data_IF_971401913932
#
_entry.id   IF_971401913932
#
_cell.length_a   1.000
_cell.length_b   1.000
_cell.length_c   1.000
_cell.angle_alpha   90.00
_cell.angle_beta   90.00
_cell.angle_gamma   90.00
#
_symmetry.space_group_name_H-M   'P 1'
#
loop_
_entity.id
_entity.type
_entity.pdbx_description
1 polymer ?
#
# COMPACT_ATOMS: atom_id res chain seq x y z
N UNK A 1 7.83 26.43 18.00
CA UNK A 1 7.41 26.46 16.39
C UNK A 1 6.61 25.26 15.91
N UNK A 2 7.26 23.97 16.17
CA UNK A 2 6.70 22.68 15.31
C UNK A 2 5.35 22.38 16.03
N UNK A 3 5.83 22.33 17.92
CA UNK A 3 4.28 21.92 18.52
C UNK A 3 3.45 22.94 18.11
N UNK A 4 3.44 24.44 17.98
CA UNK A 4 2.37 25.35 17.33
C UNK A 4 1.39 24.56 16.10
N UNK A 5 2.09 24.20 15.48
CA UNK A 5 1.94 23.92 13.86
C UNK A 5 1.02 22.56 14.06
N UNK A 6 1.88 21.44 15.05
CA UNK A 6 0.93 20.49 15.12
C UNK A 6 -0.57 20.66 16.13
N UNK A 7 -0.27 21.23 17.28
CA UNK A 7 -1.66 21.93 17.95
C UNK A 7 -2.99 22.19 16.90
N UNK A 8 -1.85 23.49 15.48
CA UNK A 8 -2.84 23.69 14.80
C UNK A 8 -3.52 22.95 13.90
N UNK A 9 -2.88 21.92 13.37
CA UNK A 9 -2.67 20.74 12.63
C UNK A 9 -4.41 20.24 13.51
N UNK A 10 -3.92 19.52 14.52
CA UNK A 10 -5.17 18.78 14.95
C UNK A 10 -6.28 19.81 14.89
N UNK A 11 -6.45 20.75 15.65
CA UNK A 11 -7.80 21.98 15.78
C UNK A 11 -8.20 21.91 14.19
N UNK A 12 -7.56 22.36 13.27
CA UNK A 12 -7.72 21.72 11.81
C UNK A 12 -8.79 20.81 11.51
N UNK A 13 -8.04 19.37 11.75
CA UNK A 13 -8.63 18.68 11.92
C UNK A 13 -9.72 18.26 12.17
N UNK A 14 -9.78 18.15 13.93
CA UNK A 14 -11.03 18.33 14.60
C UNK A 14 -12.22 19.08 14.04
N UNK A 15 -12.23 20.02 13.81
CA UNK A 15 -12.73 20.78 13.00
C UNK A 15 -13.45 20.14 11.79
N UNK A 16 -12.53 19.87 11.01
CA UNK A 16 -13.15 18.92 10.16
C UNK A 16 -14.05 17.51 10.22
N UNK A 17 -13.45 16.79 11.38
CA UNK A 17 -13.70 15.74 11.40
C UNK A 17 -15.44 15.86 11.90
N UNK A 18 -15.67 16.68 12.46
CA UNK A 18 -16.99 17.12 13.44
C UNK A 18 -17.86 17.06 12.31
N UNK A 19 -17.33 18.28 11.17
CA UNK A 19 -18.38 18.43 9.88
C UNK A 19 -18.02 17.34 8.77
N UNK A 20 -17.94 16.24 8.79
CA UNK A 20 -16.87 15.23 7.91
C UNK A 20 -17.86 15.29 6.88
N UNK A 21 -19.00 15.07 6.63
CA UNK A 21 -20.16 15.31 5.31
C UNK A 21 -20.13 16.57 4.22
N UNK A 22 -19.47 17.75 4.99
CA UNK A 22 -19.44 18.78 4.26
C UNK A 22 -17.93 18.89 3.65
N UNK A 23 -17.18 18.44 4.36
CA UNK A 23 -15.60 17.75 4.14
C UNK A 23 -15.28 16.76 3.34
N UNK A 24 -16.10 16.05 3.08
CA UNK A 24 -15.78 14.67 1.91
C UNK A 24 -15.91 14.96 0.89
N UNK A 25 -15.11 14.34 0.06
CA UNK A 25 -14.36 15.15 -1.50
C UNK A 25 -13.75 16.06 -1.74
N UNK A 26 -13.99 16.97 -0.50
CA UNK A 26 -13.26 18.65 -0.68
C UNK A 26 -12.12 18.84 -1.00
N UNK A 27 -11.49 19.62 -1.99
CA UNK A 27 -9.81 20.09 -2.20
C UNK A 27 -9.71 20.61 -0.53
N UNK A 28 -10.07 20.83 0.11
CA UNK A 28 -9.81 21.04 1.32
C UNK A 28 -9.01 19.75 2.56
N UNK A 29 -10.19 18.88 2.28
CA UNK A 29 -9.99 17.91 2.69
C UNK A 29 -8.93 16.93 2.14
N UNK A 30 -8.38 17.22 1.16
CA UNK A 30 -7.24 16.34 0.31
C UNK A 30 -6.12 17.43 0.73
N UNK A 31 -5.97 18.68 0.61
CA UNK A 31 -4.65 19.28 0.46
C UNK A 31 -4.52 19.35 1.88
N UNK A 32 -5.30 18.97 3.00
CA UNK A 32 -4.81 18.59 4.79
C UNK A 32 -4.29 16.97 4.92
N UNK A 33 -4.77 16.04 4.03
CA UNK A 33 -4.07 14.71 4.01
C UNK A 33 -2.54 14.59 3.43
N UNK A 34 -2.47 15.74 2.23
CA UNK A 34 -1.37 16.14 2.15
C UNK A 34 -0.44 16.80 2.90
N UNK A 35 -1.05 17.82 3.93
CA UNK A 35 -0.04 18.47 4.92
C UNK A 35 -0.08 17.30 6.07
N UNK A 36 -0.90 16.25 6.23
CA UNK A 36 -0.26 15.59 7.19
C UNK A 36 -1.89 15.30 8.34
N UNK A 37 -1.80 13.96 8.30
CA UNK A 37 -2.75 13.60 9.58
C UNK A 37 -2.16 13.68 10.68
N UNK A 38 -2.82 14.18 11.89
CA UNK A 38 -1.86 13.83 13.28
C UNK A 38 -1.93 12.73 13.57
N UNK A 39 -1.01 12.40 14.60
CA UNK A 39 -1.11 10.66 14.93
C UNK A 39 -2.22 10.28 15.68
N UNK A 40 -2.62 11.33 16.73
CA UNK A 40 -4.05 11.00 17.61
C UNK A 40 -5.20 10.69 16.53
N UNK A 41 -5.26 11.20 15.63
CA UNK A 41 -6.53 11.70 14.36
C UNK A 41 -6.30 10.67 13.69
N UNK A 42 -5.46 9.72 13.01
CA UNK A 42 -5.33 9.04 12.26
C UNK A 42 -6.38 7.63 11.86
N UNK A 43 -6.18 7.08 13.20
CA UNK A 43 -7.31 6.15 13.42
C UNK A 43 -9.00 6.40 12.83
N UNK A 44 -9.49 7.58 13.45
CA UNK A 44 -10.78 8.24 12.95
C UNK A 44 -10.61 8.51 12.11
N UNK A 45 -9.70 9.34 11.22
CA UNK A 45 -9.35 9.51 9.58
C UNK A 45 -9.24 8.51 8.57
N UNK A 46 -8.81 7.73 8.99
CA UNK A 46 -8.66 6.54 8.04
C UNK A 46 -9.99 5.85 7.64
N UNK A 47 -10.37 5.77 8.93
CA UNK A 47 -11.76 4.83 9.28
C UNK A 47 -12.94 5.34 8.00
N UNK A 48 -13.23 6.71 8.23
CA UNK A 48 -13.73 7.38 7.35
C UNK A 48 -13.50 7.67 5.74
N UNK A 49 -12.28 7.94 5.37
CA UNK A 49 -11.70 7.64 4.31
C UNK A 49 -11.83 6.37 3.86
N UNK A 50 -11.79 5.02 4.59
CA UNK A 50 -12.22 3.93 4.19
C UNK A 50 -13.61 3.45 4.44
N UNK A 51 -14.39 4.04 4.71
CA UNK A 51 -15.94 4.15 4.87
C UNK A 51 -16.07 2.99 5.87
N UNK A 52 -15.58 2.66 6.54
CA UNK A 52 -15.17 1.34 7.33
C UNK A 52 -16.51 1.06 8.39
N UNK A 53 -17.02 2.24 8.62
CA UNK A 53 -18.47 2.36 9.60
C UNK A 53 -19.65 1.73 8.61
N UNK A 54 -19.32 2.02 6.97
CA UNK A 54 -20.63 1.70 6.42
C UNK A 54 -20.17 0.27 6.35
N UNK A 55 -18.93 -0.26 5.77
CA UNK A 55 -18.86 -1.58 5.08
C UNK A 55 -19.28 -2.27 6.60
N UNK A 56 -19.35 -2.06 7.92
CA UNK A 56 -19.45 -2.51 8.92
C UNK A 56 -21.01 -2.82 8.97
N UNK A 57 -21.58 -2.23 8.93
CA UNK A 57 -23.44 -2.38 8.49
C UNK A 57 -23.83 -2.95 7.50
N UNK A 58 -23.29 -2.88 6.21
CA UNK A 58 -23.01 -3.81 5.20
C UNK A 58 -23.13 -5.18 5.41
N UNK A 59 -22.43 -5.50 6.57
CA UNK A 59 -22.08 -6.51 7.00
C UNK A 59 -21.82 -7.22 8.41
N UNK A 60 -22.90 -6.83 9.15
CA UNK A 60 -23.16 -7.07 10.13
C UNK A 60 -22.97 -8.29 10.48
N UNK A 61 -22.66 -8.64 12.05
CA UNK A 61 -22.63 -10.15 12.33
C UNK A 61 -21.15 -10.86 11.53
N UNK A 62 -20.82 -10.76 10.28
CA UNK A 62 -20.14 -11.40 9.42
C UNK A 62 -18.45 -11.55 10.21
N UNK A 63 -18.10 -10.38 10.60
CA UNK A 63 -16.64 -10.28 11.52
C UNK A 63 -16.94 -11.40 12.87
N UNK A 64 -17.63 -11.81 13.09
CA UNK A 64 -17.87 -12.65 14.64
C UNK A 64 -17.81 -13.87 13.84
N UNK A 65 -19.05 -14.07 13.08
CA UNK A 65 -18.99 -15.36 12.30
C UNK A 65 -17.05 -16.25 12.22
N UNK A 66 -16.72 -14.54 11.19
CA UNK A 66 -15.82 -15.06 10.82
C UNK A 66 -14.45 -15.54 11.88
N UNK A 67 -14.26 -14.48 13.18
CA UNK A 67 -13.66 -14.90 14.49
C UNK A 67 -13.99 -15.93 14.96
N UNK A 68 -15.52 -16.54 15.18
CA UNK A 68 -15.69 -17.82 15.73
C UNK A 68 -15.04 -19.05 14.73
N UNK A 69 -15.06 -19.16 13.83
CA UNK A 69 -14.35 -19.86 12.79
C UNK A 69 -12.97 -20.08 13.00
N UNK A 70 -12.44 -18.70 13.20
CA UNK A 70 -10.89 -19.07 13.91
C UNK A 70 -10.60 -19.74 15.30
N UNK A 71 -11.40 -19.25 16.33
CA UNK A 71 -11.30 -19.95 17.45
C UNK A 71 -11.22 -21.43 17.02
N UNK A 72 -12.23 -22.15 16.90
CA UNK A 72 -12.69 -23.47 16.68
C UNK A 72 -11.68 -24.45 15.69
N UNK A 73 -10.98 -23.30 15.12
CA UNK A 73 -9.52 -24.15 14.24
C UNK A 73 -8.23 -24.05 15.30
N UNK A 74 -8.22 -23.28 15.53
CA UNK A 74 -6.93 -23.28 16.89
C UNK A 74 -7.11 -24.23 18.72
N UNK A 75 -8.38 -24.64 18.39
CA UNK A 75 -8.57 -25.73 19.52
C UNK A 75 -8.11 -27.30 18.93
N UNK A 76 -8.31 -27.63 17.87
CA UNK A 76 -8.24 -28.74 17.38
C UNK A 76 -7.05 -29.23 16.55
N UNK A 77 -6.12 -28.02 16.68
CA UNK A 77 -4.34 -28.52 16.16
C UNK A 77 -3.77 -27.46 17.13
N UNK A 78 -2.80 -28.15 18.26
CA UNK A 78 -1.55 -28.01 18.64
C UNK A 78 -1.64 -26.72 20.44
N UNK A 79 -2.19 -27.33 21.05
CA UNK A 79 -1.18 -27.21 22.31
C UNK A 79 0.41 -27.34 22.90
N UNK A 80 0.95 -26.23 22.77
CA UNK A 80 2.29 -25.76 22.69
C UNK A 80 3.19 -25.21 21.82
N UNK A 81 2.94 -23.82 22.04
CA UNK A 81 4.34 -23.02 22.18
C UNK A 81 4.14 -21.65 22.38
N UNK A 82 4.22 -21.13 23.92
CA UNK A 82 3.95 -19.80 24.17
C UNK A 82 4.85 -18.65 23.60
N UNK A 83 4.66 -17.35 23.72
CA UNK A 83 5.15 -16.28 23.42
C UNK A 83 5.96 -15.89 21.77
N UNK A 84 5.21 -15.42 21.14
CA UNK A 84 5.43 -13.95 20.47
C UNK A 84 3.92 -14.28 19.87
N UNK A 85 3.67 -13.06 20.93
CA UNK A 85 2.13 -12.42 20.69
C UNK A 85 2.48 -11.09 20.06
N UNK A 86 2.18 -10.98 19.00
CA UNK A 86 1.36 -10.06 17.93
C UNK A 86 1.08 -10.27 16.47
N UNK A 87 2.30 -10.73 16.25
CA UNK A 87 2.47 -10.96 14.82
C UNK A 87 1.99 -12.77 14.09
N UNK A 88 1.55 -13.50 15.18
CA UNK A 88 1.16 -14.49 14.66
C UNK A 88 -0.32 -14.77 15.14
N UNK A 89 -0.94 -13.81 15.91
CA UNK A 89 -2.68 -13.89 15.52
C UNK A 89 -3.20 -13.45 14.24
N UNK A 90 -2.11 -12.42 13.06
CA UNK A 90 -2.26 -11.67 12.13
C UNK A 90 -2.01 -12.38 11.38
N UNK A 91 -1.17 -13.90 11.41
CA UNK A 91 -0.32 -14.87 10.45
C UNK A 91 -1.03 -15.67 10.75
N UNK A 92 -2.40 -16.56 11.59
CA UNK A 92 -3.33 -17.73 11.67
C UNK A 92 -4.87 -17.16 11.08
N UNK A 93 -5.17 -15.62 11.54
CA UNK A 93 -6.55 -14.91 11.11
C UNK A 93 -6.51 -15.34 9.72
N UNK A 94 -5.62 -15.45 8.93
CA UNK A 94 -5.60 -15.22 7.46
C UNK A 94 -5.64 -16.63 6.60
N UNK A 95 -4.46 -17.50 7.42
CA UNK A 95 -4.02 -18.33 6.04
C UNK A 95 -4.63 -19.76 5.66
N UNK A 96 -5.81 -20.18 6.58
CA UNK A 96 -6.18 -21.16 5.90
C UNK A 96 -7.57 -20.94 4.64
N UNK A 97 -7.38 -21.85 3.28
CA UNK A 97 -7.83 -21.90 2.13
C UNK A 97 -9.68 -22.44 2.55
N UNK A 98 -10.01 -21.75 1.93
CA UNK A 98 -11.60 -22.26 2.22
C UNK A 98 -12.69 -21.44 3.25
N UNK A 99 -13.79 -20.91 2.14
CA UNK A 99 -14.74 -19.52 2.36
C UNK A 99 -14.27 -18.60 3.32
N UNK A 100 -13.41 -17.63 2.90
CA UNK A 100 -13.32 -16.69 3.83
C UNK A 100 -13.93 -15.29 2.49
N UNK A 101 -14.66 -14.06 3.29
CA UNK A 101 -14.72 -13.33 2.38
C UNK A 101 -13.47 -12.89 1.21
N UNK A 102 -12.58 -13.28 1.57
CA UNK A 102 -11.64 -12.55 1.03
C UNK A 102 -10.67 -14.41 0.35
N UNK A 103 -10.89 -13.96 -1.36
CA UNK A 103 -10.51 -15.53 -2.49
C UNK A 103 -8.75 -15.16 -2.57
N UNK A 104 -8.25 -14.75 -1.05
CA UNK A 104 -6.96 -14.65 -1.30
C UNK A 104 -6.11 -15.26 0.22
N UNK A 105 -5.59 -16.20 -0.35
CA UNK A 105 -4.49 -16.56 0.93
C UNK A 105 -3.61 -15.80 0.95
N UNK A 106 -3.37 -15.79 2.36
CA UNK A 106 -2.46 -14.44 3.05
C UNK A 106 -1.22 -14.59 2.34
N UNK A 107 -0.78 -13.76 1.32
CA UNK A 107 0.81 -13.62 1.37
C UNK A 107 1.75 -13.27 1.59
N UNK A 108 3.02 -13.33 2.01
CA UNK A 108 4.17 -12.35 2.80
C UNK A 108 4.06 -10.97 2.05
N UNK A 109 3.53 -10.33 3.28
CA UNK A 109 3.05 -8.51 2.54
C UNK A 109 2.09 -8.16 3.15
N UNK A 110 0.87 -8.77 3.23
CA UNK A 110 -0.07 -8.50 3.93
C UNK A 110 -0.07 -8.89 5.33
N UNK A 111 0.86 -9.08 5.98
CA UNK A 111 1.24 -9.06 7.31
C UNK A 111 1.56 -7.67 8.04
N UNK A 112 2.17 -6.77 6.84
CA UNK A 112 2.56 -5.75 7.43
C UNK A 112 1.96 -4.46 7.19
N UNK A 113 0.80 -4.60 6.02
CA UNK A 113 -0.34 -3.72 5.90
C UNK A 113 -1.32 -4.56 7.20
N UNK A 114 -1.71 -4.99 7.28
CA UNK A 114 -2.55 -5.84 9.04
C UNK A 114 -1.43 -4.61 9.95
N UNK A 115 -0.50 -4.66 10.30
CA UNK A 115 0.19 -4.71 11.29
C UNK A 115 -0.07 -2.75 11.48
N UNK A 116 0.09 -2.15 10.35
CA UNK A 116 0.16 -0.13 10.46
C UNK A 116 -1.56 -0.14 10.32
N UNK A 117 -2.09 -0.87 10.45
CA UNK A 117 -3.74 -0.85 10.07
C UNK A 117 -3.99 -0.66 11.60
N UNK A 118 -3.48 -1.94 12.01
CA UNK A 118 -3.60 -2.21 13.72
C UNK A 118 -2.97 -1.11 14.67
N UNK A 119 -1.85 -0.62 14.34
CA UNK A 119 -1.50 0.61 14.56
C UNK A 119 -2.61 1.50 15.31
N UNK A 120 -3.63 1.89 14.71
CA UNK A 120 -4.37 3.11 14.56
C UNK A 120 -5.79 2.47 14.82
N UNK A 121 -6.41 1.57 14.30
CA UNK A 121 -7.65 0.79 14.03
C UNK A 121 -7.42 -0.12 15.80
N UNK A 122 -8.82 -0.39 16.05
CA UNK A 122 -8.86 -1.57 16.68
C UNK A 122 -9.44 -2.62 15.63
N UNK A 123 -9.39 -4.17 16.43
CA UNK A 123 -9.14 -5.01 15.54
C UNK A 123 -10.09 -5.33 14.37
N UNK A 124 -11.60 -5.06 14.92
CA UNK A 124 -12.69 -5.21 13.62
C UNK A 124 -12.73 -3.90 12.71
N UNK A 125 -12.49 -2.96 13.40
CA UNK A 125 -12.27 -1.83 12.05
C UNK A 125 -11.16 -1.83 10.92
N UNK A 126 -9.79 -3.00 11.82
CA UNK A 126 -8.56 -2.59 10.92
C UNK A 126 -8.97 -3.85 10.12
N UNK A 127 -9.81 -4.87 10.30
CA UNK A 127 -10.23 -5.88 9.15
C UNK A 127 -11.40 -5.36 8.91
N UNK A 128 -11.86 -4.46 8.48
CA UNK A 128 -12.82 -3.92 7.31
C UNK A 128 -12.18 -3.04 6.66
N UNK A 129 -11.21 -2.25 7.35
CA UNK A 129 -10.35 -1.26 6.48
C UNK A 129 -9.26 -2.01 5.23
N UNK A 130 -8.86 -2.79 6.15
CA UNK A 130 -8.08 -4.17 5.65
C UNK A 130 -8.97 -4.46 4.21
N UNK A 131 -10.06 -4.89 4.50
CA UNK A 131 -11.36 -5.58 3.80
C UNK A 131 -11.67 -4.15 2.40
N UNK A 132 -11.88 -2.90 2.54
CA UNK A 132 -11.73 -1.50 1.74
C UNK A 132 -10.51 -1.98 0.86
N UNK A 133 -9.37 -2.09 1.41
CA UNK A 133 -7.96 -1.46 0.69
C UNK A 133 -7.78 -3.22 -0.41
N UNK A 134 -8.33 -3.95 0.19
CA UNK A 134 -8.20 -5.41 -0.97
C UNK A 134 -9.55 -5.41 -1.95
N UNK A 135 -10.57 -4.90 -1.89
CA UNK A 135 -11.51 -5.19 -2.73
C UNK A 135 -12.04 -4.01 -3.35
N UNK A 136 -12.01 -2.75 -2.93
CA UNK A 136 -12.79 -1.32 -3.52
C UNK A 136 -11.33 -1.11 -4.51
N UNK A 137 -12.06 -0.69 -5.80
CA UNK A 137 -11.38 -0.38 -7.21
C UNK A 137 -10.35 0.64 -7.09
N UNK A 138 -10.11 1.31 -6.17
CA UNK A 138 -9.39 2.51 -6.07
C UNK A 138 -7.73 2.07 -6.00
N UNK A 139 -7.98 0.93 -4.80
CA UNK A 139 -6.83 0.42 -4.04
C UNK A 139 -6.56 -1.31 -5.14
N UNK A 140 -7.61 -1.61 -5.16
CA UNK A 140 -7.81 -3.24 -5.81
C UNK A 140 -6.47 -4.00 -5.27
N UNK A 141 -6.01 -4.06 -3.72
CA UNK A 141 -4.89 -4.48 -3.74
C UNK A 141 -4.88 -6.40 -3.66
N UNK A 142 -6.04 -6.84 -4.07
CA UNK A 142 -6.47 -8.11 -4.02
C UNK A 142 -5.16 -8.48 -5.19
N UNK A 143 -4.95 -7.63 -6.32
CA UNK A 143 -4.33 -8.23 -7.63
C UNK A 143 -2.79 -8.21 -7.38
N UNK A 144 -2.51 -7.74 -6.39
CA UNK A 144 -0.83 -7.62 -5.67
C UNK A 144 -0.79 -9.72 -5.19
N UNK A 145 -1.73 -10.17 -5.04
CA UNK A 145 -1.22 -11.03 -3.77
C UNK A 145 -2.33 -12.51 -4.96
N UNK A 146 -2.83 -12.56 -5.73
CA UNK A 146 -3.60 -13.34 -6.73
C UNK A 146 -1.56 -14.42 -7.24
N UNK A 147 -1.60 -15.68 -7.43
CA UNK A 147 -0.80 -16.76 -7.90
C UNK A 147 -0.08 -15.98 -8.98
N UNK A 148 1.22 -16.19 -8.92
CA UNK A 148 2.08 -15.62 -10.14
C UNK A 148 2.04 -13.91 -10.04
N UNK A 149 1.41 -13.12 -8.48
CA UNK A 149 1.95 -11.80 -8.93
C UNK A 149 1.16 -11.51 -10.28
N UNK A 150 0.60 -11.27 -10.81
CA UNK A 150 0.53 -10.35 -12.31
C UNK A 150 -0.04 -9.17 -12.25
N UNK A 151 -0.60 -8.57 -11.03
CA UNK A 151 -0.60 -7.15 -10.93
C UNK A 151 0.92 -6.34 -10.30
N UNK A 152 1.87 -7.09 -9.47
CA UNK A 152 3.12 -6.77 -9.72
C UNK A 152 3.59 -6.54 -10.53
N UNK A 153 3.99 -8.04 -11.61
CA UNK A 153 4.48 -7.88 -12.93
C UNK A 153 4.02 -6.57 -13.69
N UNK A 154 2.84 -6.16 -13.41
CA UNK A 154 2.24 -5.07 -14.39
C UNK A 154 2.52 -3.98 -13.93
N UNK A 155 2.84 -3.37 -13.03
CA UNK A 155 3.28 -2.48 -12.08
C UNK A 155 4.62 -2.14 -12.18
N UNK A 156 5.50 -3.52 -12.20
CA UNK A 156 6.64 -3.20 -12.82
C UNK A 156 7.58 -3.03 -14.03
N UNK A 157 6.52 -3.45 -14.75
CA UNK A 157 6.51 -3.31 -16.85
C UNK A 157 6.32 -1.68 -16.60
N UNK A 158 5.49 -1.29 -16.18
CA UNK A 158 4.70 0.07 -16.28
C UNK A 158 5.86 1.37 -15.65
N UNK A 159 6.69 0.78 -14.15
CA UNK A 159 7.65 1.62 -14.02
C UNK A 159 8.95 1.10 -14.89
N UNK A 160 9.32 0.32 -15.37
CA UNK A 160 10.02 0.08 -16.49
C UNK A 160 10.10 1.54 -17.60
N UNK A 161 8.57 1.30 -18.10
CA UNK A 161 8.45 1.89 -19.00
C UNK A 161 8.67 3.59 -18.57
N UNK A 162 8.39 3.95 -17.38
CA UNK A 162 7.98 5.40 -16.43
C UNK A 162 9.63 5.51 -16.54
N UNK A 163 10.69 4.49 -16.20
CA UNK A 163 12.10 4.44 -16.41
C UNK A 163 12.90 5.28 -17.90
N UNK A 164 12.26 4.26 -18.64
CA UNK A 164 12.86 4.58 -20.25
C UNK A 164 12.65 5.87 -20.83
N UNK A 165 11.27 6.90 -20.40
CA UNK A 165 10.88 7.79 -21.18
C UNK A 165 11.14 9.18 -19.67
N UNK A 166 11.35 8.80 -18.85
CA UNK A 166 11.46 10.10 -18.46
C UNK A 166 12.75 9.84 -17.53
N UNK A 167 13.50 9.00 -17.10
CA UNK A 167 14.67 8.97 -16.85
C UNK A 167 15.83 8.20 -17.84
N UNK A 168 15.83 8.10 -18.85
CA UNK A 168 16.43 7.14 -19.69
C UNK A 168 17.66 7.21 -19.25
N UNK A 169 18.67 8.23 -18.59
CA UNK A 169 20.21 7.98 -18.30
C UNK A 169 20.04 6.86 -17.17
N UNK A 170 19.65 6.90 -16.45
CA UNK A 170 19.35 5.87 -15.48
C UNK A 170 19.06 4.94 -16.11
N UNK A 171 17.84 4.68 -16.68
CA UNK A 171 17.73 3.63 -16.91
C UNK A 171 18.24 2.60 -18.01
N UNK A 172 19.36 3.33 -18.52
CA UNK A 172 20.46 2.74 -19.21
C UNK A 172 21.70 2.28 -18.40
N UNK A 173 21.98 2.91 -17.40
CA UNK A 173 22.81 2.68 -16.26
C UNK A 173 22.20 1.31 -15.50
N UNK A 174 20.75 1.52 -14.89
CA UNK A 174 20.98 -0.15 -14.32
C UNK A 174 20.65 -1.23 -15.10
N UNK A 175 20.29 -1.27 -16.39
CA UNK A 175 20.09 -2.21 -17.56
C UNK A 175 21.80 -2.70 -17.90
N UNK A 176 22.32 -1.78 -17.79
CA UNK A 176 23.89 -1.69 -17.88
C UNK A 176 24.44 -2.93 -16.65
N UNK A 177 24.09 -2.57 -15.53
CA UNK A 177 24.55 -3.36 -14.36
C UNK A 177 23.45 -4.23 -14.53
N UNK A 178 22.83 -4.66 -15.12
CA UNK A 178 21.49 -5.70 -14.88
C UNK A 178 20.78 -5.64 -13.78
N UNK A 179 20.49 -4.43 -12.97
CA UNK A 179 19.81 -4.48 -12.05
C UNK A 179 18.24 -4.13 -13.05
N UNK A 180 17.83 -5.25 -12.90
CA UNK A 180 16.06 -5.11 -13.05
C UNK A 180 15.36 -4.81 -12.39
N UNK A 181 14.30 -3.73 -12.92
CA UNK A 181 13.17 -3.52 -12.07
C UNK A 181 12.46 -4.29 -10.13
N UNK A 182 12.19 -5.73 -11.28
CA UNK A 182 11.79 -6.71 -10.33
C UNK A 182 12.61 -6.81 -8.98
N UNK A 183 13.55 -6.75 -9.34
CA UNK A 183 14.76 -7.02 -7.96
C UNK A 183 14.45 -6.22 -6.99
N UNK A 184 14.60 -4.80 -7.04
CA UNK A 184 14.29 -4.24 -5.78
C UNK A 184 12.93 -3.60 -5.28
N UNK A 185 12.28 -3.72 -6.39
CA UNK A 185 10.52 -2.73 -6.23
C UNK A 185 9.33 -4.15 -5.76
N UNK A 186 9.71 -5.26 -5.78
CA UNK A 186 9.05 -6.32 -5.18
C UNK A 186 8.46 -5.81 -3.84
N UNK A 187 9.13 -5.34 -2.87
CA UNK A 187 8.63 -5.10 -1.44
C UNK A 187 7.96 -3.23 -1.57
N UNK A 188 8.51 -2.37 -2.61
CA UNK A 188 7.76 -1.44 -2.93
C UNK A 188 6.31 -1.17 -3.04
N UNK A 189 5.76 -2.73 -3.85
CA UNK A 189 4.85 -2.63 -4.69
C UNK A 189 3.72 -3.40 -3.17
N UNK A 190 4.30 -4.46 -2.67
CA UNK A 190 3.42 -5.83 -2.38
C UNK A 190 2.93 -5.13 -0.92
N UNK A 191 3.98 -4.27 -0.30
CA UNK A 191 4.00 -3.44 1.30
C UNK A 191 3.36 -2.32 1.16
N UNK A 192 3.77 -1.56 0.04
CA UNK A 192 2.60 0.05 0.18
C UNK A 192 3.88 0.58 0.62
N UNK A 193 5.42 0.20 0.61
CA UNK A 193 6.52 1.41 0.78
C UNK A 193 7.01 1.06 2.25
N UNK A 194 6.27 0.24 2.85
CA UNK A 194 6.53 -0.08 4.58
C UNK A 194 7.68 -0.78 4.67
N UNK A 195 8.40 -0.29 5.48
CA UNK A 195 9.87 -0.65 5.82
C UNK A 195 10.65 -0.50 4.63
N UNK A 196 10.45 0.73 4.03
CA UNK A 196 11.21 1.16 2.97
C UNK A 196 11.44 3.02 2.89
N UNK A 197 11.05 3.53 3.70
CA UNK A 197 11.11 4.64 4.14
C UNK A 197 10.98 5.04 5.47
N UNK A 198 11.16 6.14 5.96
CA UNK A 198 11.52 6.50 7.82
C UNK A 198 9.78 5.96 8.08
N UNK A 199 9.66 6.09 8.97
CA UNK A 199 8.19 5.66 9.55
C UNK A 199 7.51 6.40 9.68
N UNK A 200 7.97 7.78 9.98
CA UNK A 200 7.15 8.95 9.46
C UNK A 200 6.21 9.17 8.14
N UNK A 201 7.72 9.57 7.25
CA UNK A 201 7.00 9.43 5.85
C UNK A 201 6.58 8.04 5.41
N UNK A 202 6.41 6.59 6.16
CA UNK A 202 5.75 6.09 5.75
C UNK A 202 4.13 5.62 6.01
N UNK A 203 3.83 7.20 7.37
CA UNK A 203 2.34 7.03 7.60
C UNK A 203 1.55 8.16 6.92
N UNK A 204 2.40 9.35 6.50
CA UNK A 204 2.36 10.17 5.19
C UNK A 204 2.33 9.57 3.77
N UNK A 205 3.07 8.79 3.10
CA UNK A 205 2.17 8.27 2.45
C UNK A 205 1.40 7.21 2.41
N UNK A 206 0.83 6.53 3.65
CA UNK A 206 -0.63 5.72 4.02
C UNK A 206 -1.69 6.72 4.16
N UNK A 207 -1.46 7.99 4.56
CA UNK A 207 -2.55 8.74 4.25
C UNK A 207 -2.79 9.21 3.26
N UNK A 208 -2.03 9.40 2.48
CA UNK A 208 -2.48 9.80 0.83
C UNK A 208 -2.55 8.46 -0.25
N UNK A 209 -2.20 7.35 0.35
CA UNK A 209 -2.63 5.96 -0.38
C UNK A 209 -4.06 5.79 0.06
N UNK A 210 -4.63 5.66 1.43
CA UNK A 210 -6.03 5.72 1.38
C UNK A 210 -6.77 6.41 0.51
N UNK A 211 -6.19 8.12 0.82
CA UNK A 211 -7.29 8.88 -0.27
C UNK A 211 -6.89 8.70 -1.87
N UNK A 212 -5.86 8.44 -2.19
CA UNK A 212 -5.59 8.67 -4.09
C UNK A 212 -5.35 7.25 -4.12
N UNK A 213 -5.14 5.70 -3.86
CA UNK A 213 -5.60 4.70 -3.91
C UNK A 213 -3.74 4.31 -4.35
N UNK A 214 -4.02 3.21 -5.28
CA UNK A 214 -2.97 2.53 -6.22
C UNK A 214 -1.95 3.88 -6.96
N UNK A 215 -2.35 4.51 -7.44
CA UNK A 215 -1.49 5.91 -8.00
C UNK A 215 -0.38 6.05 -7.28
N UNK A 216 -0.44 6.17 -6.00
CA UNK A 216 0.78 6.21 -4.81
C UNK A 216 1.90 5.55 -5.15
N UNK A 217 1.45 4.32 -5.23
CA UNK A 217 2.86 3.49 -6.11
C UNK A 217 3.66 3.78 -7.08
N UNK A 218 2.85 3.77 -8.03
CA UNK A 218 3.89 4.74 -9.18
C UNK A 218 4.84 5.56 -8.96
N UNK A 219 3.66 6.86 -8.51
CA UNK A 219 4.60 7.91 -8.40
C UNK A 219 5.62 8.10 -7.51
N UNK A 220 5.77 7.43 -6.40
CA UNK A 220 6.51 6.98 -5.25
C UNK A 220 7.53 6.23 -5.60
N UNK A 221 7.76 5.29 -6.55
CA UNK A 221 8.40 4.31 -6.74
C UNK A 221 9.28 5.39 -7.70
N UNK A 222 9.10 6.14 -8.80
CA UNK A 222 9.25 7.19 -9.67
C UNK A 222 9.80 8.42 -8.84
N UNK A 223 9.65 8.73 -8.00
CA UNK A 223 10.26 9.71 -7.16
C UNK A 223 10.98 9.45 -6.19
N UNK A 224 11.74 8.55 -5.60
CA UNK A 224 12.56 7.68 -5.06
C UNK A 224 13.34 7.76 -5.99
N UNK A 225 13.81 7.04 -7.46
CA UNK A 225 14.70 7.01 -8.06
C UNK A 225 15.02 8.88 -8.29
N UNK A 226 14.34 9.30 -9.06
CA UNK A 226 14.33 10.78 -8.77
C UNK A 226 15.13 11.45 -8.59
N UNK A 227 14.96 11.18 -6.90
CA UNK A 227 15.25 11.68 -5.80
C UNK A 227 17.20 11.49 -5.54
N UNK A 228 17.23 10.23 -6.03
CA UNK A 228 18.71 9.55 -5.88
C UNK A 228 19.44 9.43 -7.32
N UNK A 229 18.62 9.69 -8.48
CA UNK A 229 19.16 9.56 -9.52
C UNK A 229 20.72 10.02 -9.54
N UNK A 230 21.29 11.21 -9.12
CA UNK A 230 22.68 11.58 -9.28
C UNK A 230 23.82 10.44 -8.08
N UNK A 231 22.94 9.68 -7.03
CA UNK A 231 23.87 8.40 -6.79
C UNK A 231 23.70 7.34 -7.26
N UNK A 232 22.46 7.14 -7.47
CA UNK A 232 22.68 5.78 -8.52
C UNK A 232 23.17 5.52 -9.95
N UNK A 233 23.38 7.10 -10.85
CA UNK A 233 24.05 7.00 -12.02
C UNK A 233 25.92 6.23 -11.74
N UNK A 234 26.60 6.41 -10.14
CA UNK A 234 27.42 6.22 -9.87
C UNK A 234 27.69 4.83 -8.92
N UNK A 235 26.85 3.75 -8.94
CA UNK A 235 27.05 2.29 -8.18
C UNK A 235 26.77 1.72 -9.28
N UNK A 236 27.79 0.72 -8.56
CA UNK A 236 27.79 -0.80 -9.24
C UNK A 236 26.51 -1.49 -8.76
N UNK A 237 26.25 -2.67 -9.60
CA UNK A 237 25.84 -3.89 -9.13
C UNK A 237 25.10 -4.07 -7.82
N UNK A 238 26.22 -4.27 -7.20
CA UNK A 238 26.25 -4.67 -5.70
C UNK A 238 25.64 -3.44 -4.82
N UNK A 239 26.41 -2.20 -4.81
CA UNK A 239 25.79 -1.17 -4.46
C UNK A 239 24.52 -0.98 -4.80
N UNK A 240 23.82 -0.60 -5.91
CA UNK A 240 22.44 -0.81 -5.91
C UNK A 240 21.39 -1.58 -5.65
N UNK A 241 21.75 -2.90 -5.54
CA UNK A 241 21.06 -3.69 -4.82
C UNK A 241 20.65 -3.47 -3.32
N UNK A 242 22.33 -3.42 -2.71
CA UNK A 242 22.26 -2.79 -1.17
C UNK A 242 21.35 -1.71 -0.97
N UNK A 243 21.44 -0.58 -1.78
CA UNK A 243 21.44 0.71 -1.25
C UNK A 243 19.55 0.65 -1.56
N UNK A 244 19.22 0.07 -3.12
CA UNK A 244 17.48 0.23 -3.09
C UNK A 244 17.16 -0.52 -2.42
N UNK A 245 17.16 -1.78 -1.61
CA UNK A 245 16.83 -2.75 -0.90
C UNK A 245 17.25 -2.23 0.28
N UNK A 246 17.87 -2.19 1.15
CA UNK A 246 18.35 -1.42 2.22
C UNK A 246 18.74 -0.48 3.16
N UNK A 247 19.45 0.20 2.66
CA UNK A 247 19.64 1.86 2.77
C UNK A 247 18.54 2.87 2.82
N UNK A 248 17.60 2.62 1.57
CA UNK A 248 17.16 4.09 0.90
C UNK A 248 16.05 4.41 2.19
N UNK A 249 15.93 3.72 2.78
CA UNK A 249 15.18 4.71 4.17
C UNK A 249 15.94 5.51 4.98
N UNK A 250 16.72 4.88 5.21
CA UNK A 250 17.96 5.58 5.58
C UNK A 250 18.81 6.95 4.99
N UNK A 251 18.84 6.77 3.21
CA UNK A 251 19.71 8.04 2.71
C UNK A 251 18.86 8.80 2.10
N UNK A 252 17.46 9.19 2.74
CA UNK A 252 16.34 10.02 2.63
C UNK A 252 16.82 10.71 3.77
N UNK A 253 17.86 12.20 3.43
CA UNK A 253 18.27 13.64 4.14
C UNK A 253 17.28 14.44 4.16
N UNK A 254 15.91 13.98 3.24
CA UNK A 254 14.72 15.25 3.37
C UNK A 254 13.63 14.86 4.46
N UNK A 255 13.22 16.16 4.32
CA UNK A 255 12.38 16.10 5.68
C UNK A 255 11.01 15.63 4.47
N UNK A 256 10.31 14.90 5.32
CA UNK A 256 9.15 14.11 5.09
C UNK A 256 8.44 15.10 4.10
N UNK A 257 8.05 16.68 4.58
CA UNK A 257 7.11 17.59 3.54
C UNK A 257 7.72 17.79 1.93
N UNK A 258 9.23 17.71 1.84
CA UNK A 258 10.19 17.88 1.11
C UNK A 258 9.78 16.89 -0.11
N UNK A 259 9.74 15.60 0.42
CA UNK A 259 9.53 14.20 -0.37
C UNK A 259 8.09 14.41 -0.65
N UNK A 260 6.85 14.58 0.24
CA UNK A 260 5.54 14.89 -0.46
C UNK A 260 5.47 15.53 -1.16
N UNK A 261 6.22 16.91 -1.16
CA UNK A 261 6.05 18.24 -2.39
C UNK A 261 6.78 17.33 -3.50
N UNK A 262 7.70 16.55 -3.42
CA UNK A 262 8.48 16.30 -4.79
C UNK A 262 7.22 14.98 -5.18
N UNK A 263 6.94 13.91 -4.22
CA UNK A 263 6.10 13.17 -4.98
C UNK A 263 4.38 13.98 -5.11
N UNK A 264 4.00 14.83 -5.08
CA UNK A 264 3.07 15.77 -5.61
C UNK A 264 3.40 15.99 -7.27
N UNK A 265 4.36 16.91 -6.75
CA UNK A 265 5.57 16.66 -8.36
C UNK A 265 4.80 16.01 -9.33
N UNK A 266 5.84 14.66 -9.13
CA UNK A 266 5.51 13.46 -9.54
C UNK A 266 3.99 12.75 -9.84
N UNK A 267 3.33 12.97 -9.01
CA UNK A 267 1.62 12.51 -9.18
C UNK A 267 1.21 13.32 -10.38
N UNK A 268 1.63 14.89 -10.52
CA UNK A 268 0.93 15.97 -11.57
C UNK A 268 1.65 15.75 -12.72
N UNK A 269 2.88 14.87 -13.11
CA UNK A 269 3.94 14.61 -14.18
C UNK A 269 3.36 13.73 -14.41
N UNK A 270 2.98 12.53 -13.96
CA UNK A 270 2.39 11.49 -14.38
C UNK A 270 1.00 11.39 -14.88
N UNK A 271 0.04 12.46 -14.18
CA UNK A 271 -0.95 12.14 -14.62
C UNK A 271 -1.03 13.19 -15.91
N UNK A 272 -0.25 14.13 -16.54
CA UNK A 272 -0.49 14.74 -17.77
C UNK A 272 -0.06 13.96 -18.57
N UNK A 273 0.73 12.93 -18.59
CA UNK A 273 1.33 11.94 -19.14
C UNK A 273 1.10 10.74 -19.47
N UNK A 274 -0.11 10.76 -18.68
CA UNK A 274 -0.67 9.21 -18.64
C UNK A 274 0.02 7.97 -18.15
N UNK A 275 0.51 8.37 -17.32
CA UNK A 275 1.32 7.16 -16.66
C UNK A 275 0.99 7.05 -15.03
N UNK A 276 -0.12 7.55 -14.69
CA UNK A 276 -0.37 7.25 -13.27
C UNK A 276 -0.50 6.03 -12.85
N UNK A 277 -1.02 5.33 -13.60
CA UNK A 277 -1.46 3.55 -13.82
C UNK A 277 -0.92 2.99 -14.83
N UNK A 278 -0.37 1.71 -14.47
CA UNK A 278 -0.50 0.83 -15.54
C UNK A 278 -1.84 0.87 -16.32
N UNK A 279 -1.71 0.36 -17.66
CA UNK A 279 -2.77 -0.34 -18.45
C UNK A 279 -3.30 -1.29 -17.59
N UNK A 280 -4.70 -1.33 -17.75
CA UNK A 280 -5.43 -2.93 -17.40
C UNK A 280 -5.42 -3.45 -18.30
N UNK A 281 -5.39 -4.69 -17.47
CA UNK A 281 -4.54 -6.09 -17.60
C UNK A 281 -6.06 -6.90 -18.66
N UNK A 282 -5.43 -7.30 -19.57
CA UNK A 282 -6.14 -8.05 -20.90
C UNK A 282 -6.41 -9.56 -20.13
N UNK A 283 -7.31 -9.32 -19.28
CA UNK A 283 -7.71 -10.39 -19.06
C UNK A 283 -8.11 -11.68 -19.99
N UNK A 284 -7.64 -12.37 -20.90
CA UNK A 284 -7.65 -13.42 -21.78
C UNK A 284 -8.21 -14.58 -21.27
N UNK A 285 -9.72 -14.30 -20.90
CA UNK A 285 -10.10 -15.81 -20.20
C UNK A 285 -10.02 -16.61 -21.90
N UNK A 286 -9.77 -17.87 -20.93
CA UNK A 286 -8.95 -18.80 -21.61
C UNK A 286 -10.35 -19.60 -21.27
N UNK A 287 -10.89 -19.74 -22.41
CA UNK A 287 -12.30 -19.83 -23.04
C UNK A 287 -11.81 -21.63 -23.29
N UNK A 288 -12.01 -22.47 -22.18
CA UNK A 288 -11.00 -23.63 -22.06
C UNK A 288 -12.60 -23.96 -23.28
N UNK A 289 -12.68 -24.52 -24.84
CA UNK A 289 -13.61 -25.18 -25.68
C UNK A 289 -13.24 -26.86 -24.75
N UNK A 290 -14.58 -26.73 -24.45
CA UNK A 290 -14.53 -28.52 -24.08
C UNK A 290 -14.78 -29.41 -25.67
N UNK A 291 -14.05 -29.59 -26.42
CA UNK A 291 -14.29 -30.47 -27.40
C UNK A 291 -15.16 -31.43 -26.85
N UNK A 292 -16.74 -31.83 -26.78
CA UNK A 292 -17.32 -32.76 -26.62
C UNK A 292 -16.90 -33.77 -28.00
N UNK A 293 -15.87 -34.36 -27.97
CA UNK A 293 -15.45 -35.91 -28.98
C UNK A 293 -16.84 -36.94 -28.44
N UNK A 294 -17.63 -36.79 -29.19
CA UNK A 294 -18.55 -38.16 -29.35
C UNK A 294 -17.48 -39.20 -30.64
N UNK A 295 -17.45 -40.07 -30.28
CA UNK A 295 -17.02 -41.31 -30.56
C UNK A 295 -16.88 -42.62 -29.56
#
# INVERSE_FOLDING_TARGET
KLKQQEIERVQKWLKMLQKWEKYKNSDRMMKRVYKGIPLMLRGQAWSLLLDVERVKKENEGKYEVQQNKYKHINTDSCVGRSHRQNGIKIRNKFIKKEETLFEVSYCQGMSQIAAILLMYLNEEDAFWALSQLLTNQKHAMHGFFIPGFPKLQRFQNHHDQILSKLLPKLKKHLDKEQMFTGIYSTKWFLQCFIDRTPFTLTLRLWDIFILEGEKILTAMSFTILRLHKKRLLKMSLEDLREFLQEKISESLDFTDDVVIEQLQASMTELRKMKLDLPSPGVFTICSTSTKSSNE
#
